data_IF_563199647315
#
_entry.id   IF_563199647315
#
_cell.length_a   1.000
_cell.length_b   1.000
_cell.length_c   1.000
_cell.angle_alpha   90.00
_cell.angle_beta   90.00
_cell.angle_gamma   90.00
#
_symmetry.space_group_name_H-M   'P 1'
#
loop_
_entity.id
_entity.type
_entity.pdbx_description
1 polymer ?
#
# COMPACT_ATOMS: atom_id res chain seq x y z
N UNK A 1 9.80 -14.39 17.79
CA UNK A 1 10.17 -13.35 16.63
C UNK A 1 10.93 -12.09 17.45
N UNK A 2 10.62 -11.55 18.86
CA UNK A 2 11.11 -10.24 18.77
C UNK A 2 12.92 -10.65 19.06
N UNK A 3 13.46 -11.62 19.40
CA UNK A 3 14.87 -11.89 19.60
C UNK A 3 15.66 -11.60 17.81
N UNK A 4 15.27 -11.25 16.84
CA UNK A 4 15.24 -11.13 15.58
C UNK A 4 15.45 -9.13 15.42
N UNK A 5 14.95 -9.12 15.99
CA UNK A 5 14.65 -7.61 15.70
C UNK A 5 15.66 -6.64 16.99
N UNK A 6 15.88 -5.42 16.09
CA UNK A 6 16.85 -4.24 16.91
C UNK A 6 15.97 -3.80 18.20
N UNK A 7 16.36 -3.25 19.13
CA UNK A 7 15.64 -2.36 19.89
C UNK A 7 15.33 -1.07 19.18
N UNK A 8 15.34 -0.28 17.98
CA UNK A 8 14.87 0.98 17.10
C UNK A 8 13.52 -0.40 16.70
N UNK A 9 13.37 -1.27 15.70
CA UNK A 9 13.21 -1.76 15.07
C UNK A 9 11.63 -1.96 16.21
N UNK A 10 11.45 -2.65 17.20
CA UNK A 10 11.07 -2.72 18.56
C UNK A 10 10.24 -1.75 18.90
N UNK A 11 11.02 -0.51 18.73
CA UNK A 11 10.20 0.67 19.54
C UNK A 11 9.19 0.95 18.49
N UNK A 12 9.71 1.10 17.29
CA UNK A 12 8.93 1.44 16.03
C UNK A 12 7.75 0.73 15.86
N UNK A 13 7.81 -0.77 15.88
CA UNK A 13 6.68 -1.58 15.65
C UNK A 13 5.84 -1.26 17.42
N UNK A 14 6.77 -0.98 18.37
CA UNK A 14 5.26 -0.84 19.75
C UNK A 14 4.81 0.08 19.60
N UNK A 15 5.20 1.74 18.90
CA UNK A 15 4.76 3.02 18.74
C UNK A 15 3.95 2.56 17.68
N UNK A 16 3.77 2.20 16.15
CA UNK A 16 2.47 2.20 15.44
C UNK A 16 1.66 1.20 16.11
N UNK A 17 1.82 0.13 16.96
CA UNK A 17 1.11 -0.70 18.14
C UNK A 17 0.49 -0.01 18.55
N UNK A 18 0.77 0.93 19.10
CA UNK A 18 -0.32 1.53 20.04
C UNK A 18 -0.87 2.76 19.41
N UNK A 19 -0.39 3.43 18.77
CA UNK A 19 -1.18 4.21 17.65
C UNK A 19 -2.08 2.98 17.13
N UNK A 20 -1.71 2.15 16.26
CA UNK A 20 -3.21 1.28 15.85
C UNK A 20 -4.39 1.10 16.86
N UNK A 21 -4.02 0.18 17.87
CA UNK A 21 -4.62 -0.01 19.23
C UNK A 21 -5.57 1.48 19.64
N UNK A 22 -5.31 2.44 20.01
CA UNK A 22 -5.60 3.65 20.30
C UNK A 22 -6.42 4.29 19.48
N UNK A 23 -6.15 4.54 17.92
CA UNK A 23 -6.41 5.40 17.50
C UNK A 23 -6.93 5.15 16.15
N UNK A 24 -7.13 3.62 15.89
CA UNK A 24 -7.08 2.85 14.75
C UNK A 24 -8.47 2.28 14.82
N UNK A 25 -8.06 1.11 15.20
CA UNK A 25 -9.15 0.08 15.99
C UNK A 25 -10.34 0.39 16.12
N UNK A 26 -10.47 1.24 17.24
CA UNK A 26 -11.49 1.81 17.98
C UNK A 26 -12.81 2.45 16.34
N UNK A 27 -12.19 3.23 15.39
CA UNK A 27 -12.82 3.57 14.72
C UNK A 27 -13.11 3.40 13.57
N UNK A 28 -12.40 2.13 13.31
CA UNK A 28 -11.75 1.31 11.79
C UNK A 28 -13.55 0.79 11.03
N UNK A 29 -14.49 0.47 11.75
CA UNK A 29 -15.60 -0.04 11.79
C UNK A 29 -16.47 1.28 11.03
N UNK A 30 -16.43 2.62 11.84
CA UNK A 30 -16.92 3.54 11.28
C UNK A 30 -16.56 4.76 9.75
N UNK A 31 -15.37 4.18 10.02
CA UNK A 31 -14.82 4.82 8.45
C UNK A 31 -15.19 4.01 7.50
N UNK A 32 -15.17 2.75 7.44
CA UNK A 32 -15.18 1.91 6.05
C UNK A 32 -16.70 2.09 6.16
N UNK A 33 -17.81 2.04 7.51
CA UNK A 33 -19.38 2.39 6.52
C UNK A 33 -19.04 3.93 6.30
N UNK A 34 -18.75 5.16 6.66
CA UNK A 34 -18.35 6.03 6.00
C UNK A 34 -17.67 6.81 4.64
N UNK A 35 -17.14 5.36 4.00
CA UNK A 35 -15.79 5.25 3.04
C UNK A 35 -15.08 6.50 3.37
N UNK A 36 -14.45 7.01 4.43
CA UNK A 36 -13.79 8.05 4.36
C UNK A 36 -12.76 8.21 5.48
N UNK A 37 -11.34 8.36 5.52
CA UNK A 37 -10.73 8.67 6.82
C UNK A 37 -10.30 10.29 7.09
N UNK A 38 -10.49 10.40 8.65
CA UNK A 38 -10.64 11.94 8.39
C UNK A 38 -9.24 12.51 8.52
N UNK A 39 -9.11 13.96 7.93
CA UNK A 39 -7.81 14.50 7.88
C UNK A 39 -6.78 14.54 9.67
N UNK A 40 -7.58 14.46 10.22
CA UNK A 40 -7.17 14.49 11.37
C UNK A 40 -6.16 12.85 11.73
N UNK A 41 -6.64 12.15 11.42
CA UNK A 41 -5.83 10.66 11.31
C UNK A 41 -4.66 10.47 10.69
N UNK A 42 -4.86 11.05 9.35
CA UNK A 42 -3.33 10.79 8.32
C UNK A 42 -2.55 12.27 9.24
N UNK A 43 -3.00 13.48 9.35
CA UNK A 43 -2.02 14.25 10.52
C UNK A 43 -1.21 13.45 11.19
N UNK A 44 -1.77 12.94 12.20
CA UNK A 44 -1.30 12.54 13.40
C UNK A 44 -0.30 10.82 12.72
N UNK A 45 -0.67 10.82 11.44
CA UNK A 45 0.32 9.61 11.05
C UNK A 45 1.47 9.93 10.33
N UNK A 46 1.77 11.01 10.06
CA UNK A 46 2.54 12.29 9.77
C UNK A 46 3.56 13.08 10.36
N UNK A 47 2.83 13.37 11.97
CA UNK A 47 3.44 13.52 12.97
C UNK A 47 4.30 12.72 13.84
N UNK A 48 3.78 11.12 13.88
CA UNK A 48 4.49 10.33 14.36
C UNK A 48 5.34 9.52 13.13
N UNK A 49 5.56 10.63 11.84
CA UNK A 49 6.76 10.16 11.26
C UNK A 49 6.43 8.84 10.21
N UNK A 50 5.30 8.09 10.04
CA UNK A 50 4.71 6.34 9.50
C UNK A 50 4.50 7.21 7.78
N UNK A 51 4.45 8.48 7.47
CA UNK A 51 4.56 9.27 6.09
C UNK A 51 5.99 9.30 5.84
N UNK A 52 6.96 8.94 6.47
CA UNK A 52 8.36 9.47 6.01
C UNK A 52 9.34 8.54 6.30
N UNK A 53 8.26 7.14 6.62
CA UNK A 53 9.50 6.00 6.87
C UNK A 53 10.49 5.47 5.91
N UNK A 54 10.46 5.95 4.55
CA UNK A 54 11.89 5.64 3.59
C UNK A 54 12.17 6.89 2.99
N UNK A 55 11.95 8.06 3.60
CA UNK A 55 12.75 9.51 3.14
C UNK A 55 13.87 9.45 4.18
N UNK A 56 15.08 10.30 3.90
CA UNK A 56 15.91 10.66 5.02
C UNK A 56 15.48 11.76 5.69
N UNK A 57 16.55 11.65 6.85
CA UNK A 57 16.09 12.89 7.70
C UNK A 57 16.48 14.53 7.38
N UNK A 58 17.29 14.42 6.19
CA UNK A 58 17.64 15.63 5.57
C UNK A 58 16.58 16.35 4.71
N UNK A 59 15.19 15.35 4.41
CA UNK A 59 13.92 16.05 3.84
C UNK A 59 12.81 15.84 4.88
N UNK A 60 13.35 15.66 6.32
CA UNK A 60 12.29 16.12 7.26
C UNK A 60 11.78 14.19 7.61
N UNK A 61 12.08 13.04 6.88
CA UNK A 61 12.01 11.70 6.89
C UNK A 61 12.63 11.11 8.22
N UNK A 62 11.91 10.07 8.46
CA UNK A 62 11.99 9.37 9.71
C UNK A 62 12.53 8.14 9.30
N UNK A 63 13.51 8.29 8.13
CA UNK A 63 14.21 6.99 7.60
C UNK A 63 14.79 5.87 8.45
N UNK A 64 13.82 4.61 8.51
CA UNK A 64 14.36 3.44 9.62
C UNK A 64 14.94 2.50 8.19
N UNK A 65 14.86 0.93 8.58
CA UNK A 65 15.22 0.13 7.54
C UNK A 65 13.72 -0.35 7.20
N UNK A 66 13.86 -1.04 6.11
CA UNK A 66 12.51 -1.74 5.55
C UNK A 66 12.15 -2.67 6.36
N UNK A 67 12.55 -3.58 7.35
CA UNK A 67 12.20 -4.25 8.52
C UNK A 67 11.15 -3.19 9.77
N UNK A 68 12.07 -2.19 10.06
CA UNK A 68 10.80 -1.20 10.82
C UNK A 68 9.79 -0.69 9.96
N UNK A 69 10.10 -0.54 8.73
CA UNK A 69 9.09 -0.14 7.60
C UNK A 69 7.36 -1.34 7.90
N UNK A 70 8.25 -2.53 7.56
CA UNK A 70 6.72 -3.78 7.20
C UNK A 70 6.19 -3.99 8.32
N UNK A 71 7.18 -3.97 9.93
CA UNK A 71 6.34 -3.59 11.29
C UNK A 71 5.52 -2.93 11.58
N UNK A 72 5.96 -1.56 11.35
CA UNK A 72 5.02 -0.34 11.36
C UNK A 72 3.73 -0.73 10.25
N UNK A 73 4.03 -1.13 9.24
CA UNK A 73 2.69 -1.60 8.28
C UNK A 73 2.10 -2.43 8.95
N UNK A 74 2.47 -3.48 9.67
CA UNK A 74 1.81 -4.48 10.04
C UNK A 74 0.79 -4.55 11.22
N UNK A 75 1.06 -3.26 12.08
CA UNK A 75 0.64 -3.03 12.83
C UNK A 75 -0.52 -1.92 12.45
N UNK A 76 -0.15 -1.11 12.15
CA UNK A 76 -1.09 0.17 11.32
C UNK A 76 -2.43 -0.96 10.59
N UNK A 77 -2.14 -1.77 9.66
CA UNK A 77 -2.96 -2.62 9.01
C UNK A 77 -3.84 -3.52 9.77
N UNK A 78 -3.49 -4.15 10.54
CA UNK A 78 -4.26 -4.48 11.72
C UNK A 78 -5.03 -3.54 13.13
N UNK A 79 -4.59 -2.13 12.76
CA UNK A 79 -5.93 -1.46 13.47
C UNK A 79 -6.98 -1.51 12.01
N UNK A 80 -6.11 -0.62 10.80
CA UNK A 80 -7.13 0.04 9.83
C UNK A 80 -6.47 -0.32 8.76
N UNK A 81 -6.80 -1.34 7.58
CA UNK A 81 -6.34 -1.44 6.37
C UNK A 81 -6.23 -0.44 5.33
N UNK A 82 -7.17 0.56 5.37
CA UNK A 82 -7.21 1.45 4.95
C UNK A 82 -6.43 2.93 5.34
N UNK A 83 -5.62 3.09 6.57
CA UNK A 83 -4.87 3.76 6.68
C UNK A 83 -3.27 2.93 6.38
N UNK A 84 -2.94 1.82 6.57
CA UNK A 84 -2.04 0.88 5.92
C UNK A 84 -1.90 0.69 4.11
N UNK A 85 -2.89 1.01 3.61
CA UNK A 85 -3.02 1.75 2.00
C UNK A 85 -2.76 3.26 1.76
N UNK A 86 -2.97 3.75 2.71
CA UNK A 86 -2.79 5.52 2.37
C UNK A 86 -0.79 5.75 2.79
N UNK A 87 -0.95 5.16 3.95
CA UNK A 87 0.86 4.87 4.27
C UNK A 87 1.92 4.35 3.20
N UNK A 88 1.44 2.86 2.80
CA UNK A 88 2.42 1.95 1.97
C UNK A 88 2.35 2.97 0.78
N UNK A 89 1.26 3.17 -0.26
CA UNK A 89 1.37 4.20 -1.37
C UNK A 89 1.89 5.73 -1.59
N UNK A 90 1.76 6.21 -0.33
CA UNK A 90 2.63 7.86 -0.12
C UNK A 90 3.62 7.28 0.19
N UNK A 91 4.18 6.64 1.17
CA UNK A 91 5.90 5.83 0.71
C UNK A 91 6.45 5.22 -0.22
N UNK A 92 5.89 4.44 -0.98
CA UNK A 92 6.58 3.57 -1.96
C UNK A 92 6.37 4.53 -3.43
N UNK A 93 5.17 4.83 -3.62
CA UNK A 93 5.01 5.31 -5.10
C UNK A 93 4.12 6.69 -5.05
N UNK A 94 4.23 7.69 -3.84
CA UNK A 94 4.35 8.71 -3.84
C UNK A 94 5.79 9.54 -3.64
N UNK A 95 6.03 9.09 -2.15
CA UNK A 95 7.73 9.40 -1.91
C UNK A 95 9.10 8.86 -2.92
N UNK A 96 8.63 7.57 -2.93
CA UNK A 96 10.07 7.23 -3.59
C UNK A 96 10.70 7.64 -4.78
N UNK A 97 9.29 7.46 -5.77
CA UNK A 97 10.26 8.24 -7.43
C UNK A 97 10.52 9.50 -6.88
N UNK A 98 10.00 10.44 -6.31
CA UNK A 98 11.12 11.59 -6.16
C UNK A 98 12.60 11.22 -5.43
N UNK A 99 12.57 10.49 -4.62
CA UNK A 99 13.73 10.36 -3.60
C UNK A 99 14.24 9.72 -4.80
N UNK A 100 14.17 8.51 -5.24
CA UNK A 100 15.26 8.25 -5.86
C UNK A 100 15.58 8.42 -7.72
N UNK A 101 14.93 9.50 -8.15
CA UNK A 101 14.96 9.96 -9.31
C UNK A 101 15.21 11.39 -9.71
N UNK A 102 14.12 12.14 -8.97
CA UNK A 102 14.44 13.54 -8.51
C UNK A 102 15.36 13.92 -9.00
N UNK A 103 15.40 15.25 -9.39
CA UNK A 103 16.97 16.86 -9.04
C UNK A 103 16.84 16.90 -7.41
N UNK A 104 17.86 17.41 -7.05
CA UNK A 104 18.32 18.27 -5.80
C UNK A 104 16.87 18.85 -5.89
N UNK A 105 16.63 20.13 -6.92
CA UNK A 105 15.74 20.73 -6.51
C UNK A 105 14.36 20.17 -6.35
N UNK A 106 13.97 19.30 -7.28
CA UNK A 106 12.91 18.36 -7.19
C UNK A 106 12.54 18.07 -5.97
N UNK A 107 13.53 17.46 -4.93
CA UNK A 107 13.78 16.43 -4.03
C UNK A 107 13.51 17.67 -2.82
N UNK A 108 13.94 19.01 -3.20
CA UNK A 108 13.94 20.11 -2.11
C UNK A 108 12.72 20.52 -1.79
N UNK A 109 12.07 20.54 -3.45
CA UNK A 109 10.74 20.88 -3.33
C UNK A 109 9.43 20.33 -2.99
N UNK A 110 9.63 18.95 -2.58
CA UNK A 110 8.52 18.33 -2.35
C UNK A 110 8.88 17.40 -1.54
N UNK A 111 10.04 16.83 -1.13
CA UNK A 111 10.00 15.57 -0.11
C UNK A 111 9.44 15.91 1.36
N UNK A 112 10.23 17.19 1.79
CA UNK A 112 9.62 17.20 2.92
C UNK A 112 8.37 17.12 3.62
N UNK A 113 7.32 18.08 2.77
CA UNK A 113 5.91 18.23 2.32
C UNK A 113 5.32 17.09 3.03
N UNK A 114 5.94 16.09 2.18
CA UNK A 114 5.50 14.69 1.90
C UNK A 114 5.79 13.76 3.35
N UNK A 115 6.86 13.82 3.12
CA UNK A 115 7.53 13.25 4.27
C UNK A 115 6.76 13.55 5.81
N UNK A 116 6.57 14.36 6.20
CA UNK A 116 5.66 15.23 7.07
C UNK A 116 4.47 15.05 7.11
N UNK A 117 3.87 14.30 5.89
CA UNK A 117 2.88 14.41 5.63
C UNK A 117 1.72 15.57 5.71
N UNK A 118 2.20 17.26 5.74
CA UNK A 118 1.36 18.04 5.23
C UNK A 118 0.96 17.72 3.88
N UNK A 119 2.13 17.68 3.17
CA UNK A 119 1.18 16.66 1.73
C UNK A 119 0.93 15.55 1.26
N UNK A 120 0.12 14.97 0.82
CA UNK A 120 -0.39 13.51 -0.05
C UNK A 120 0.30 13.10 -1.38
N UNK A 121 0.89 12.29 -1.74
CA UNK A 121 1.45 11.50 -2.85
C UNK A 121 0.42 10.65 -3.16
N UNK A 122 0.32 10.93 -4.59
CA UNK A 122 -0.56 9.79 -5.26
C UNK A 122 0.31 9.23 -6.72
N UNK A 123 0.13 8.15 -6.84
CA UNK A 123 0.38 7.48 -8.29
C UNK A 123 -0.08 7.58 -9.14
N UNK A 124 -0.65 7.95 -10.66
CA UNK A 124 -1.19 7.94 -11.90
C UNK A 124 -0.25 7.24 -12.89
N UNK A 125 -0.77 5.91 -13.05
CA UNK A 125 -0.14 4.78 -13.20
C UNK A 125 -1.52 3.89 -14.34
N UNK A 126 -2.11 3.48 -13.51
CA UNK A 126 -2.97 2.57 -14.15
C UNK A 126 -4.04 3.41 -15.37
N UNK A 127 -4.64 2.55 -16.39
CA UNK A 127 -5.95 3.12 -16.99
C UNK A 127 -6.31 1.66 -17.71
N UNK A 128 -7.83 2.44 -17.88
CA UNK A 128 -8.84 1.34 -17.85
C UNK A 128 -8.90 -0.08 -18.86
N UNK A 129 -7.48 0.34 -19.97
CA UNK A 129 -6.96 -0.88 -20.69
C UNK A 129 -5.92 -1.34 -20.57
N UNK A 130 -4.72 -0.22 -19.30
CA UNK A 130 -3.85 -0.85 -19.13
C UNK A 130 -3.30 -1.17 -17.24
N UNK A 131 -3.63 -2.07 -17.10
CA UNK A 131 -3.58 -2.44 -15.72
C UNK A 131 -2.56 -3.12 -15.60
N UNK A 132 -2.66 -5.21 -15.51
CA UNK A 132 -1.42 -5.41 -15.54
C UNK A 132 -0.09 -5.35 -16.27
N UNK A 133 -1.11 -4.61 -17.67
CA UNK A 133 0.54 -4.26 -18.68
C UNK A 133 0.22 -2.94 -18.71
N UNK A 134 1.53 -2.22 -17.78
CA UNK A 134 1.99 -0.83 -18.04
C UNK A 134 2.57 -0.26 -19.05
N UNK A 135 2.51 -0.84 -20.24
CA UNK A 135 3.50 -0.46 -21.10
C UNK A 135 1.90 0.14 -22.20
N UNK A 136 0.83 -0.76 -21.65
CA UNK A 136 -0.14 -0.50 -22.80
C UNK A 136 -0.57 0.90 -22.53
N UNK A 137 0.21 1.92 -22.31
CA UNK A 137 -0.79 3.69 -21.78
C UNK A 137 -1.13 4.06 -22.86
N UNK A 138 -2.07 5.29 -22.80
CA UNK A 138 -2.45 5.58 -23.64
C UNK A 138 -2.89 7.65 -23.30
N UNK A 139 -2.35 7.88 -21.99
CA UNK A 139 -2.19 9.15 -21.62
C UNK A 139 -0.98 9.89 -22.70
N UNK A 140 -0.90 10.97 -22.88
CA UNK A 140 -0.47 11.57 -23.40
C UNK A 140 0.57 12.67 -22.83
N UNK A 141 1.62 13.09 -23.40
CA UNK A 141 2.36 14.27 -22.77
C UNK A 141 3.06 14.87 -24.14
N UNK A 142 2.72 16.07 -24.46
CA UNK A 142 3.48 17.03 -25.70
C UNK A 142 4.19 18.04 -24.85
N UNK A 143 5.52 18.03 -25.04
CA UNK A 143 6.58 19.35 -24.98
C UNK A 143 5.73 20.28 -25.99
N UNK A 144 5.01 21.84 -25.46
CA UNK A 144 4.72 22.59 -25.97
C UNK A 144 5.10 24.23 -25.47
N UNK A 145 5.98 24.67 -25.81
CA UNK A 145 6.13 26.00 -25.34
C UNK A 145 7.14 26.25 -23.93
N UNK A 146 7.57 25.32 -23.30
CA UNK A 146 8.21 25.16 -22.40
C UNK A 146 7.55 24.00 -20.96
N UNK A 147 6.51 23.59 -21.62
CA UNK A 147 5.28 22.77 -20.96
C UNK A 147 5.32 21.75 -21.67
N UNK A 148 4.78 20.72 -20.24
CA UNK A 148 4.27 19.37 -21.27
C UNK A 148 2.74 19.26 -20.79
N UNK A 149 2.20 19.38 -22.05
CA UNK A 149 0.91 19.45 -21.87
C UNK A 149 -0.02 17.60 -21.64
N UNK A 150 -0.36 17.31 -20.45
CA UNK A 150 -0.81 16.01 -20.51
C UNK A 150 -2.31 15.92 -20.87
N UNK A 151 -2.62 14.60 -21.50
CA UNK A 151 -4.48 14.85 -21.99
C UNK A 151 -4.68 13.12 -22.04
N UNK A 152 -5.35 12.80 -21.20
CA UNK A 152 -5.83 11.25 -20.69
C UNK A 152 -6.49 10.71 -19.95
N UNK A 153 -6.60 9.64 -19.48
CA UNK A 153 -7.19 9.49 -18.30
C UNK A 153 -6.46 8.45 -17.15
N UNK A 154 -6.41 8.34 -16.13
CA UNK A 154 -5.82 7.23 -14.79
C UNK A 154 -7.15 6.57 -14.38
N UNK A 155 -6.90 5.33 -13.92
CA UNK A 155 -8.33 4.90 -13.23
C UNK A 155 -7.36 3.95 -11.75
N UNK A 156 -8.36 3.68 -10.67
CA UNK A 156 -7.81 3.21 -9.63
C UNK A 156 -7.01 4.43 -9.05
N UNK A 157 -6.86 5.17 -8.85
CA UNK A 157 -5.87 5.97 -8.50
C UNK A 157 -5.85 6.33 -6.41
N UNK A 158 -5.48 5.77 -6.10
CA UNK A 158 -5.34 5.46 -4.28
C UNK A 158 -4.65 7.07 -3.67
N UNK A 159 -5.57 7.81 -3.05
CA UNK A 159 -5.31 9.20 -2.42
C UNK A 159 -5.66 10.53 -3.50
N UNK A 160 -6.45 10.14 -4.89
CA UNK A 160 -6.52 10.54 -5.77
C UNK A 160 -7.71 11.65 -4.84
N UNK A 161 -8.23 11.93 -4.31
CA UNK A 161 -9.14 13.24 -3.35
C UNK A 161 -8.14 13.77 -2.86
N UNK A 162 -7.34 13.36 -2.28
CA UNK A 162 -6.67 13.89 -1.08
C UNK A 162 -5.19 14.22 -1.54
N UNK A 163 -4.63 13.93 -2.82
CA UNK A 163 -3.40 13.80 -2.91
C UNK A 163 -2.84 15.48 -3.13
N UNK A 164 -2.20 15.70 -2.86
CA UNK A 164 -1.48 17.42 -3.38
C UNK A 164 -0.33 16.95 -4.50
N UNK A 165 0.34 15.84 -4.45
CA UNK A 165 1.33 15.66 -5.48
C UNK A 165 1.10 14.61 -6.28
N UNK A 166 0.97 14.19 -7.32
CA UNK A 166 0.92 12.98 -8.39
C UNK A 166 1.75 12.79 -9.00
N UNK A 167 2.52 11.55 -9.14
CA UNK A 167 3.30 11.00 -9.92
C UNK A 167 2.54 10.30 -11.08
N UNK A 168 3.28 10.90 -12.29
CA UNK A 168 1.69 10.88 -13.37
C UNK A 168 2.80 10.32 -14.38
N UNK A 169 2.37 9.12 -15.01
CA UNK A 169 2.89 8.42 -16.42
C UNK A 169 2.09 8.76 -17.35
N UNK A 170 2.75 8.91 -18.47
CA UNK A 170 2.55 9.17 -20.47
C UNK A 170 3.22 8.76 -21.18
N UNK A 171 2.82 9.00 -22.29
CA UNK A 171 3.44 8.61 -23.20
C UNK A 171 3.82 9.84 -23.80
N UNK A 172 5.38 9.93 -24.35
CA UNK A 172 5.90 11.05 -24.71
C UNK A 172 6.43 11.20 -26.21
N UNK A 173 6.66 9.72 -26.65
CA UNK A 173 7.31 9.47 -27.57
C UNK A 173 6.31 7.46 -28.02
N UNK A 174 5.26 7.97 -29.06
CA UNK A 174 4.68 6.88 -29.34
C UNK A 174 5.57 5.42 -30.02
N UNK A 175 6.36 5.97 -30.77
CA UNK A 175 6.87 5.03 -32.02
C UNK A 175 8.51 4.61 -30.69
N UNK A 176 8.53 4.69 -29.77
CA UNK A 176 9.16 3.98 -29.05
C UNK A 176 8.99 2.92 -27.72
N UNK A 177 7.80 2.78 -27.98
CA UNK A 177 6.95 1.80 -27.30
C UNK A 177 7.24 2.14 -25.86
N UNK A 178 7.60 1.05 -25.00
CA UNK A 178 7.75 1.15 -23.33
C UNK A 178 8.75 1.78 -23.02
N UNK A 179 10.02 2.24 -23.94
CA UNK A 179 10.74 3.30 -23.53
C UNK A 179 10.53 4.49 -24.18
N UNK A 180 8.96 5.03 -24.51
CA UNK A 180 8.83 6.13 -24.83
C UNK A 180 7.48 6.49 -23.84
N UNK A 181 7.95 6.03 -22.84
CA UNK A 181 6.59 6.33 -21.21
C UNK A 181 7.72 7.69 -20.26
N UNK A 182 7.50 8.42 -20.31
CA UNK A 182 7.83 9.15 -19.08
C UNK A 182 7.26 9.63 -18.25
N UNK A 183 7.69 10.36 -16.83
CA UNK A 183 7.07 9.97 -15.09
C UNK A 183 6.79 11.82 -15.35
N UNK A 184 6.24 12.47 -14.52
CA UNK A 184 6.26 13.55 -14.01
C UNK A 184 5.31 14.36 -12.69
N UNK A 185 6.31 15.11 -11.76
CA UNK A 185 5.62 15.03 -10.83
C UNK A 185 4.57 16.31 -11.47
N UNK A 186 2.98 16.23 -11.05
CA UNK A 186 2.02 16.98 -11.17
C UNK A 186 1.31 17.69 -9.82
N UNK A 187 1.60 18.60 -9.00
CA UNK A 187 0.78 18.99 -8.25
C UNK A 187 -1.08 18.78 -8.77
N UNK A 188 -1.68 18.75 -8.02
CA UNK A 188 -3.67 18.32 -8.19
C UNK A 188 -3.88 19.36 -8.24
N UNK A 189 -3.67 20.91 -7.97
CA UNK A 189 -4.68 21.89 -8.52
C UNK A 189 -4.07 22.17 -9.34
N UNK A 190 -3.30 21.80 -10.56
CA UNK A 190 -2.64 22.08 -11.84
C UNK A 190 -4.14 22.05 -12.79
N UNK A 191 -4.43 23.16 -13.31
CA UNK A 191 -5.46 23.21 -14.16
C UNK A 191 -5.29 22.36 -15.27
N UNK A 192 -6.24 21.37 -15.45
CA UNK A 192 -6.90 20.23 -16.25
C UNK A 192 -6.37 19.13 -15.66
N UNK A 193 -6.14 18.86 -14.13
CA UNK A 193 -6.00 17.99 -13.53
C UNK A 193 -7.36 17.83 -12.82
N UNK A 194 -8.14 17.13 -13.39
CA UNK A 194 -9.76 16.51 -12.57
C UNK A 194 -9.93 15.19 -12.16
N UNK A 195 -10.52 15.06 -11.00
CA UNK A 195 -10.52 14.51 -9.90
C UNK A 195 -12.10 13.92 -9.86
N UNK A 196 -12.24 13.04 -10.68
CA UNK A 196 -13.50 11.60 -10.16
C UNK A 196 -14.09 11.57 -8.94
N UNK A 197 -14.98 11.02 -9.05
CA UNK A 197 -15.89 10.31 -7.85
C UNK A 197 -14.98 9.66 -7.04
N UNK A 198 -14.72 9.34 -5.97
CA UNK A 198 -14.41 7.71 -5.47
C UNK A 198 -15.05 6.35 -5.77
N UNK A 199 -14.75 5.39 -5.69
CA UNK A 199 -15.16 4.07 -6.48
C UNK A 199 -15.37 3.34 -4.87
N UNK A 200 -17.04 3.05 -5.25
CA UNK A 200 -17.59 1.96 -4.30
C UNK A 200 -17.07 0.58 -4.10
N UNK A 201 -16.32 0.15 -3.47
CA UNK A 201 -15.11 -0.40 -2.84
C UNK A 201 -15.81 -1.31 -2.02
N UNK A 202 -15.30 -3.18 -1.86
CA UNK A 202 -15.76 -4.21 -1.35
C UNK A 202 -15.55 -3.91 -0.59
N UNK A 203 -13.88 -4.10 0.12
CA UNK A 203 -13.48 -3.54 0.90
C UNK A 203 -12.23 -2.40 0.78
N UNK A 204 -11.44 -2.30 2.34
CA UNK A 204 -10.56 -1.10 2.68
C UNK A 204 -11.62 0.47 2.00
N UNK A 205 -12.73 0.45 2.48
CA UNK A 205 -13.86 1.67 1.83
C UNK A 205 -13.21 3.27 2.18
N UNK A 206 -12.37 3.04 3.28
CA UNK A 206 -12.32 4.56 4.12
C UNK A 206 -10.88 5.24 3.02
N UNK A 207 -9.93 4.51 2.29
CA UNK A 207 -8.91 4.85 1.17
C UNK A 207 -9.45 5.23 0.07
N UNK A 208 -10.10 6.68 -0.21
CA UNK A 208 -10.27 7.06 -1.51
C UNK A 208 -9.49 6.57 -2.41
N UNK A 209 -9.80 5.86 -3.62
CA UNK A 209 -9.68 5.92 -4.96
C UNK A 209 -10.60 6.38 -6.28
N UNK A 210 -9.87 7.01 -7.07
CA UNK A 210 -10.57 7.63 -7.83
C UNK A 210 -10.14 7.83 -9.51
N UNK A 211 -10.93 7.91 -10.02
CA UNK A 211 -10.29 8.12 -11.96
C UNK A 211 -9.66 9.71 -11.80
N UNK A 212 -9.26 9.66 -12.44
CA UNK A 212 -8.65 10.93 -13.09
C UNK A 212 -8.59 11.10 -14.33
N UNK A 213 -8.66 12.23 -14.86
CA UNK A 213 -8.30 12.68 -16.11
C UNK A 213 -7.90 14.29 -16.06
N UNK A 214 -6.98 14.07 -17.05
CA UNK A 214 -5.96 15.13 -17.74
C UNK A 214 -6.82 16.01 -18.96
N UNK A 215 -6.98 17.26 -19.18
CA UNK A 215 -7.51 17.83 -20.26
C UNK A 215 -6.95 18.98 -20.63
N UNK A 216 -6.31 18.86 -20.93
CA UNK A 216 -4.65 20.13 -21.85
C UNK A 216 -3.94 20.43 -20.05
N UNK A 217 -3.67 19.20 -19.22
CA UNK A 217 -3.13 19.66 -18.14
C UNK A 217 -1.66 19.74 -18.19
N UNK A 218 -1.29 21.49 -17.95
CA UNK A 218 -0.25 21.88 -18.40
C UNK A 218 0.56 21.94 -17.38
N UNK A 219 1.94 21.63 -17.37
CA UNK A 219 2.99 21.79 -15.99
C UNK A 219 4.48 21.71 -16.61
N UNK A 220 5.14 22.81 -16.06
CA UNK A 220 6.32 22.93 -16.31
C UNK A 220 7.46 21.75 -17.39
N UNK A 221 8.33 22.27 -17.97
CA UNK A 221 9.43 21.24 -18.32
C UNK A 221 10.14 20.72 -17.10
N UNK A 222 10.34 21.43 -16.25
CA UNK A 222 11.05 20.89 -15.13
C UNK A 222 10.60 20.11 -14.20
N UNK A 223 9.05 19.74 -14.62
CA UNK A 223 8.24 18.61 -13.16
C UNK A 223 8.76 17.36 -14.04
N UNK A 224 9.17 16.77 -15.59
CA UNK A 224 9.79 15.60 -16.05
C UNK A 224 10.95 15.33 -14.48
N UNK A 225 10.15 14.10 -14.57
CA UNK A 225 11.01 12.66 -13.05
C UNK A 225 11.71 12.07 -13.78
N UNK A 226 13.09 11.82 -13.66
CA UNK A 226 14.16 11.38 -14.46
C UNK A 226 14.47 12.33 -15.32
N UNK A 227 14.46 11.11 -16.86
CA UNK A 227 14.76 11.74 -18.00
C UNK A 227 13.32 11.36 -18.71
N UNK A 228 13.35 11.94 -20.22
CA UNK A 228 12.20 11.15 -21.14
C UNK A 228 12.61 9.62 -21.65
N UNK A 229 11.40 9.20 -21.60
CA UNK A 229 11.89 7.78 -21.87
C UNK A 229 12.19 6.61 -20.79
N UNK A 230 12.45 7.43 -19.48
CA UNK A 230 12.52 6.57 -18.00
C UNK A 230 11.20 6.09 -17.38
N UNK A 231 9.93 6.78 -18.07
CA UNK A 231 8.83 6.12 -16.82
C UNK A 231 8.71 4.98 -16.69
N UNK A 232 8.61 4.03 -17.27
CA UNK A 232 8.37 2.61 -17.05
C UNK A 232 9.53 2.34 -16.52
N UNK A 233 10.81 2.25 -16.22
CA UNK A 233 11.73 2.24 -15.21
C UNK A 233 11.31 2.65 -14.05
N UNK A 234 11.44 3.95 -13.64
CA UNK A 234 10.60 4.35 -12.58
C UNK A 234 9.58 3.66 -11.61
N UNK A 235 8.56 3.60 -13.06
CA UNK A 235 7.56 2.77 -11.79
C UNK A 235 7.95 1.43 -11.71
N UNK A 236 8.18 1.17 -12.38
CA UNK A 236 8.68 -1.02 -11.79
C UNK A 236 9.61 -0.96 -10.86
N UNK A 237 10.94 -0.03 -10.85
CA UNK A 237 11.68 0.20 -9.49
C UNK A 237 11.15 0.17 -8.20
N UNK A 238 10.14 1.19 -7.99
CA UNK A 238 9.52 1.78 -7.15
C UNK A 238 8.63 0.57 -6.37
N UNK A 239 7.67 -0.28 -7.41
CA UNK A 239 6.83 -1.54 -6.90
C UNK A 239 7.80 -2.54 -6.02
N UNK A 240 8.92 -2.44 -6.21
CA UNK A 240 9.57 -3.57 -5.16
C UNK A 240 9.48 -3.19 -3.34
N UNK A 241 9.34 -1.86 -3.53
CA UNK A 241 8.74 -0.90 -2.22
C UNK A 241 7.70 -1.45 -1.87
N UNK A 242 7.31 -1.02 -2.62
CA UNK A 242 5.07 -1.32 -2.85
C UNK A 242 4.59 -2.69 -2.45
N UNK A 243 5.65 -3.58 -3.40
CA UNK A 243 5.17 -5.31 -2.66
C UNK A 243 5.38 -5.91 -1.48
N UNK A 244 6.36 -5.41 -0.57
CA UNK A 244 6.76 -5.20 0.49
C UNK A 244 5.87 -4.95 1.33
N UNK A 245 5.72 -3.43 1.34
CA UNK A 245 4.65 -2.87 1.57
C UNK A 245 3.08 -3.61 1.94
N UNK A 246 2.48 -3.99 0.67
CA UNK A 246 1.19 -4.71 0.66
C UNK A 246 1.84 -6.13 1.38
N UNK A 247 2.76 -7.04 1.09
CA UNK A 247 2.59 -8.06 2.12
C UNK A 247 2.54 -8.00 3.08
N UNK A 248 3.22 -6.96 4.37
CA UNK A 248 2.81 -6.19 5.82
C UNK A 248 2.25 -6.24 5.94
N UNK A 249 0.89 -5.69 4.89
CA UNK A 249 -0.37 -4.82 5.29
C UNK A 249 -1.39 -6.18 5.19
N UNK A 250 -1.10 -7.39 4.00
CA UNK A 250 -2.07 -8.04 4.10
C UNK A 250 -1.55 -9.44 5.44
N UNK A 251 -0.31 -9.46 5.98
CA UNK A 251 -0.13 -9.83 6.94
C UNK A 251 -0.77 -9.27 8.35
N UNK A 252 -0.62 -7.87 8.57
CA UNK A 252 -1.14 -7.43 9.53
C UNK A 252 -3.26 -7.54 9.86
N UNK A 253 -3.55 -7.24 8.56
CA UNK A 253 -4.64 -7.81 8.01
C UNK A 253 -5.29 -9.12 8.72
N UNK A 254 -4.41 -9.76 8.40
CA UNK A 254 -4.71 -11.85 8.62
C UNK A 254 -4.59 -11.94 10.19
N UNK A 255 -3.31 -11.39 10.49
CA UNK A 255 -2.93 -11.28 11.87
C UNK A 255 -4.46 -10.63 12.68
N UNK A 256 -5.30 -9.59 12.57
CA UNK A 256 -6.12 -9.24 13.59
C UNK A 256 -7.42 -9.85 12.94
N UNK A 257 -7.36 -10.56 12.06
CA UNK A 257 -8.77 -11.69 12.00
C UNK A 257 -8.30 -12.83 12.75
N UNK A 258 -7.04 -13.13 12.93
CA UNK A 258 -6.52 -14.47 13.47
C UNK A 258 -6.68 -14.27 15.08
N UNK A 259 -6.35 -12.87 15.65
CA UNK A 259 -6.13 -12.46 17.06
C UNK A 259 -8.11 -12.75 17.28
N UNK A 260 -8.61 -12.05 16.75
CA UNK A 260 -10.32 -11.99 16.81
C UNK A 260 -10.94 -13.25 17.40
N UNK A 261 -10.49 -14.65 16.00
CA UNK A 261 -10.74 -15.51 15.88
C UNK A 261 -10.14 -16.06 16.90
N UNK A 262 -8.93 -16.36 17.35
CA UNK A 262 -8.71 -16.47 18.57
C UNK A 262 -9.15 -16.23 19.67
N UNK A 263 -9.70 -15.24 20.33
CA UNK A 263 -9.88 -14.75 21.57
C UNK A 263 -11.43 -14.94 21.27
N UNK A 264 -12.30 -15.66 20.51
CA UNK A 264 -13.73 -15.79 20.43
C UNK A 264 -13.83 -17.23 20.72
N UNK A 265 -12.70 -17.98 19.96
CA UNK A 265 -12.63 -19.49 19.96
C UNK A 265 -12.47 -20.00 22.11
N UNK A 266 -11.87 -19.01 22.75
CA UNK A 266 -11.40 -19.11 23.87
C UNK A 266 -12.28 -18.65 24.72
N UNK A 267 -13.58 -17.82 24.12
CA UNK A 267 -14.53 -17.56 25.31
C UNK A 267 -16.15 -18.09 24.68
N UNK A 268 -16.52 -18.93 23.54
CA UNK A 268 -17.38 -19.02 22.94
C UNK A 268 -17.40 -20.26 23.50
N UNK A 269 -18.69 -20.72 24.03
CA UNK A 269 -19.41 -22.28 24.29
C UNK A 269 -20.12 -22.87 23.50
N UNK A 270 -20.14 -24.02 22.95
CA UNK A 270 -20.99 -24.99 21.91
C UNK A 270 -20.51 -26.35 22.96
N UNK A 271 -21.50 -27.69 22.50
CA UNK A 271 -21.45 -29.15 23.56
C UNK A 271 -20.45 -28.48 24.53
N UNK A 272 -20.78 -28.04 25.51
CA UNK A 272 -20.39 -27.62 26.85
C UNK A 272 -18.91 -27.93 27.15
N UNK A 273 -17.68 -27.53 25.77
CA UNK A 273 -16.55 -26.88 25.96
C UNK A 273 -16.31 -25.91 25.18
N UNK A 274 -15.14 -24.66 25.09
CA UNK A 274 -15.14 -24.05 24.60
C UNK A 274 -14.84 -24.20 23.22
N UNK A 275 -14.84 -23.40 21.95
CA UNK A 275 -14.40 -23.66 20.89
C UNK A 275 -13.08 -24.09 20.34
N UNK A 276 -12.11 -23.73 20.87
CA UNK A 276 -11.07 -23.85 20.80
C UNK A 276 -10.62 -25.21 21.27
N UNK A 277 -11.40 -25.90 22.57
CA UNK A 277 -10.99 -27.67 22.27
C UNK A 277 -11.78 -28.38 21.46
N UNK A 278 -12.46 -27.70 20.99
CA UNK A 278 -13.02 -28.98 19.89
C UNK A 278 -11.68 -28.86 18.47
N UNK A 279 -11.39 -29.70 17.99
CA UNK A 279 -10.08 -30.45 17.57
C UNK A 279 -10.15 -30.29 16.46
N UNK A 280 -11.44 -29.44 15.23
CA UNK A 280 -11.54 -28.99 14.19
C UNK A 280 -11.06 -27.59 14.58
N UNK A 281 -11.56 -26.75 15.24
CA UNK A 281 -11.26 -25.64 15.66
C UNK A 281 -9.97 -25.33 16.09
N UNK A 282 -9.75 -26.25 16.69
CA UNK A 282 -7.69 -25.76 17.34
C UNK A 282 -7.00 -26.21 15.89
N UNK A 283 -7.14 -27.21 14.83
CA UNK A 283 -6.68 -27.45 14.11
C UNK A 283 -6.61 -26.14 12.80
N UNK A 284 -7.58 -25.50 12.63
CA UNK A 284 -7.63 -24.11 12.05
C UNK A 284 -6.76 -23.10 12.58
N UNK A 285 -6.84 -23.26 14.09
CA UNK A 285 -5.77 -21.81 14.36
C UNK A 285 -4.64 -22.55 14.45
N UNK A 286 -3.89 -23.67 14.49
CA UNK A 286 -3.18 -24.06 14.38
C UNK A 286 -2.23 -23.60 12.78
N UNK A 287 -2.93 -23.69 11.84
CA UNK A 287 -2.91 -23.76 10.60
C UNK A 287 -2.53 -22.13 9.93
N UNK A 288 -3.60 -21.59 10.46
CA UNK A 288 -3.61 -20.18 10.74
C UNK A 288 -1.89 -19.31 11.01
N UNK A 289 -2.02 -20.03 12.32
CA UNK A 289 -0.50 -19.55 13.26
C UNK A 289 0.78 -19.53 12.32
N UNK A 290 0.66 -20.98 11.80
CA UNK A 290 2.03 -21.24 10.96
C UNK A 290 1.70 -20.94 9.57
N UNK A 291 0.57 -20.36 8.45
CA UNK A 291 0.70 -19.55 7.22
C UNK A 291 1.00 -18.02 7.67
N UNK A 292 1.01 -17.66 9.29
CA UNK A 292 1.11 -16.01 9.45
C UNK A 292 2.79 -16.02 9.90
N UNK A 293 3.43 -17.32 10.25
CA UNK A 293 4.45 -16.90 11.00
C UNK A 293 5.28 -17.27 9.23
N UNK A 294 5.08 -18.01 8.35
CA UNK A 294 5.55 -17.79 7.00
C UNK A 294 5.20 -17.07 6.27
N UNK A 295 4.17 -16.39 6.22
CA UNK A 295 4.37 -15.02 5.85
C UNK A 295 5.13 -14.23 5.94
N UNK A 296 5.48 -14.03 7.58
CA UNK A 296 6.12 -12.71 8.47
C UNK A 296 7.42 -12.82 7.70
N UNK A 297 7.99 -14.63 7.78
CA UNK A 297 9.51 -14.70 7.18
C UNK A 297 9.88 -14.10 6.09
N UNK A 298 9.04 -14.62 4.92
CA UNK A 298 8.79 -13.62 3.73
C UNK A 298 9.15 -12.62 3.62
N UNK A 299 8.09 -11.79 3.92
CA UNK A 299 8.22 -10.32 4.13
C UNK A 299 9.82 -9.51 5.01
N UNK A 300 9.91 -10.44 5.98
CA UNK A 300 11.11 -9.92 6.44
C UNK A 300 12.38 -10.43 5.95
N UNK A 301 12.36 -11.21 4.91
CA UNK A 301 13.53 -11.89 4.18
C UNK A 301 13.41 -10.41 3.06
N UNK A 302 12.76 -10.49 2.43
CA UNK A 302 12.33 -9.18 0.97
C UNK A 302 13.02 -8.13 1.75
N UNK A 303 12.18 -7.63 2.83
CA UNK A 303 12.83 -6.21 3.89
C UNK A 303 13.97 -6.58 3.91
N UNK A 304 15.07 -6.90 4.71
CA UNK A 304 16.21 -7.20 4.86
C UNK A 304 17.05 -7.17 3.73
N UNK A 305 16.58 -7.69 2.32
CA UNK A 305 17.76 -7.84 1.16
C UNK A 305 17.19 -6.12 0.65
N UNK A 306 16.12 -5.42 0.94
CA UNK A 306 16.17 -4.00 0.62
C UNK A 306 16.53 -2.88 1.35
N UNK A 307 16.37 -3.48 2.66
CA UNK A 307 17.66 -2.74 3.25
C UNK A 307 19.31 -2.48 3.24
N UNK A 308 19.45 -3.67 3.18
CA UNK A 308 21.01 -3.95 2.46
C UNK A 308 21.03 -3.78 1.11
N UNK A 309 20.28 -2.87 0.37
CA UNK A 309 20.66 -2.39 -0.85
C UNK A 309 20.99 -2.99 -1.91
N UNK A 310 20.35 -4.73 -1.96
CA UNK A 310 20.33 -5.94 -2.47
C UNK A 310 19.33 -6.06 -3.48
N UNK A 311 19.21 -6.26 -4.68
CA UNK A 311 17.95 -6.53 -5.57
C UNK A 311 17.44 -7.41 -4.95
N UNK A 312 15.48 -7.28 -5.09
CA UNK A 312 15.07 -8.18 -3.90
C UNK A 312 13.41 -8.24 -4.62
N UNK A 313 13.41 -7.99 -5.88
CA UNK A 313 12.49 -8.23 -6.81
C UNK A 313 11.64 -9.47 -6.78
N UNK A 314 12.66 -10.75 -6.68
CA UNK A 314 11.98 -12.15 -6.80
C UNK A 314 11.10 -12.43 -5.17
N UNK A 315 12.02 -11.95 -4.39
CA UNK A 315 11.44 -12.34 -2.77
C UNK A 315 10.26 -11.59 -2.40
N UNK A 316 10.41 -10.01 -3.04
CA UNK A 316 9.31 -8.84 -3.06
C UNK A 316 7.95 -9.65 -3.30
N UNK A 317 8.29 -9.93 -4.44
CA UNK A 317 7.11 -10.56 -5.23
C UNK A 317 6.68 -12.13 -4.45
N UNK A 318 7.38 -13.16 -4.11
CA UNK A 318 6.83 -14.52 -3.15
C UNK A 318 6.57 -13.56 -2.23
N UNK A 319 7.44 -12.73 -1.21
CA UNK A 319 6.20 -12.12 -0.24
C UNK A 319 4.78 -11.96 -0.37
N UNK A 320 4.88 -10.69 -1.55
CA UNK A 320 3.51 -10.41 -1.71
C UNK A 320 2.49 -11.49 -2.03
N UNK A 321 2.65 -12.34 -3.22
CA UNK A 321 2.07 -13.65 -3.46
C UNK A 321 1.80 -14.50 -2.53
N UNK A 322 2.84 -14.88 -1.52
CA UNK A 322 2.21 -16.03 -0.29
C UNK A 322 1.32 -14.68 0.83
N UNK A 323 1.65 -13.65 1.41
CA UNK A 323 1.20 -13.10 2.17
C UNK A 323 -0.20 -12.69 1.81
N UNK A 324 -0.95 -11.80 0.59
CA UNK A 324 -2.02 -11.94 -0.13
C UNK A 324 -2.99 -13.20 0.06
N UNK A 325 -2.42 -14.30 -0.72
CA UNK A 325 -3.19 -15.13 -0.45
C UNK A 325 -4.12 -16.03 1.10
N UNK A 326 -2.59 -16.21 2.07
CA UNK A 326 -2.71 -16.62 2.80
C UNK A 326 -3.65 -15.55 3.49
N UNK A 327 -3.93 -14.16 3.69
CA UNK A 327 -4.25 -13.50 4.20
C UNK A 327 -6.15 -13.36 4.23
N UNK A 328 -6.19 -13.83 2.54
CA UNK A 328 -7.88 -13.86 2.19
C UNK A 328 -8.09 -15.70 2.71
N UNK A 329 -7.68 -16.90 2.81
CA UNK A 329 -7.56 -17.93 3.46
C UNK A 329 -7.72 -17.86 5.12
N UNK A 330 -7.09 -17.43 5.37
CA UNK A 330 -7.06 -16.43 7.04
C UNK A 330 -8.03 -15.73 7.78
N UNK A 331 -8.50 -14.64 6.99
CA UNK A 331 -9.65 -14.29 7.37
C UNK A 331 -11.17 -15.20 6.93
N UNK A 332 -10.84 -15.76 6.01
CA UNK A 332 -12.43 -17.01 5.56
C UNK A 332 -12.36 -17.64 6.67
N UNK A 333 -11.10 -18.23 7.74
CA UNK A 333 -11.46 -19.11 8.56
C UNK A 333 -11.83 -18.23 9.66
N UNK A 334 -11.42 -17.37 9.84
CA UNK A 334 -11.67 -16.38 11.10
C UNK A 334 -13.36 -16.23 11.31
N UNK A 335 -13.45 -16.08 9.82
CA UNK A 335 -15.53 -15.77 10.08
C UNK A 335 -15.98 -17.24 10.09
N UNK A 336 -15.22 -18.24 9.66
CA UNK A 336 -15.85 -19.61 10.18
C UNK A 336 -15.69 -19.68 11.48
N UNK A 337 -14.72 -19.48 12.17
CA UNK A 337 -14.78 -19.86 13.57
C UNK A 337 -15.68 -18.93 14.54
N UNK A 338 -16.15 -17.86 14.10
CA UNK A 338 -17.33 -16.91 14.29
C UNK A 338 -18.82 -17.60 14.26
N UNK A 339 -18.82 -18.43 13.23
CA UNK A 339 -20.22 -18.75 13.08
C UNK A 339 -20.89 -17.43 11.93
N UNK A 340 -22.21 -17.55 12.77
CA UNK A 340 -23.33 -16.48 12.15
C UNK A 340 -22.61 -15.40 12.39
N UNK A 341 -22.18 -15.23 13.50
CA UNK A 341 -21.35 -14.04 14.19
C UNK A 341 -20.82 -13.13 13.13
N UNK A 342 -19.68 -14.66 12.49
CA UNK A 342 -18.68 -13.87 11.94
C UNK A 342 -19.09 -13.22 10.13
N UNK A 343 -20.68 -12.77 10.47
CA UNK A 343 -21.09 -12.62 8.89
C UNK A 343 -21.93 -11.60 9.24
N UNK A 344 -21.23 -10.95 10.54
CA UNK A 344 -22.53 -9.75 10.92
C UNK A 344 -21.69 -8.27 11.16
N UNK A 345 -21.72 -7.41 10.70
CA UNK A 345 -20.73 -6.19 10.79
C UNK A 345 -20.42 -5.64 12.36
N UNK A 346 -20.76 -6.26 13.21
CA UNK A 346 -20.84 -6.29 14.34
C UNK A 346 -19.54 -6.30 14.81
N UNK A 347 -18.98 -7.64 14.38
CA UNK A 347 -17.65 -8.37 14.25
C UNK A 347 -16.50 -8.03 13.31
N UNK A 348 -15.63 -7.39 13.75
CA UNK A 348 -14.44 -7.05 11.99
C UNK A 348 -14.04 -7.83 11.81
N UNK A 349 -14.39 -9.05 11.81
CA UNK A 349 -13.64 -10.52 10.75
C UNK A 349 -14.24 -10.84 9.53
N UNK A 350 -15.50 -9.96 9.47
CA UNK A 350 -16.11 -10.09 7.95
C UNK A 350 -15.38 -8.70 7.25
N UNK A 351 -15.27 -7.59 7.82
CA UNK A 351 -14.33 -6.41 7.32
C UNK A 351 -12.52 -6.45 7.17
N UNK A 352 -12.49 -7.02 7.76
CA UNK A 352 -11.09 -8.04 7.40
C UNK A 352 -10.97 -8.84 6.64
N UNK A 353 -12.00 -9.80 6.19
CA UNK A 353 -12.19 -10.50 4.89
C UNK A 353 -12.51 -9.81 3.56
N UNK A 354 -12.98 -8.57 3.88
CA UNK A 354 -13.41 -7.85 2.63
C UNK A 354 -12.10 -6.85 2.12
N UNK A 355 -11.55 -6.69 3.19
CA UNK A 355 -10.20 -5.73 3.31
C UNK A 355 -8.85 -6.35 2.72
N UNK A 356 -8.76 -7.37 3.03
CA UNK A 356 -7.78 -8.43 2.50
C UNK A 356 -7.84 -8.74 0.85
N UNK A 357 -8.84 -9.12 0.49
CA UNK A 357 -9.14 -9.79 -0.95
C UNK A 357 -8.14 -8.64 -1.98
N UNK A 358 -8.16 -7.42 -1.69
CA UNK A 358 -7.82 -6.03 -2.83
C UNK A 358 -6.27 -6.37 -2.96
N UNK A 359 -5.42 -7.25 -2.13
CA UNK A 359 -3.73 -7.40 -1.46
C UNK A 359 -3.66 -8.31 -2.92
N UNK A 360 -4.30 -9.06 -3.53
CA UNK A 360 -3.79 -10.20 -4.26
C UNK A 360 -4.22 -9.34 -5.84
N UNK A 361 -4.67 -8.37 -5.84
CA UNK A 361 -5.36 -7.36 -6.88
C UNK A 361 -4.38 -6.43 -7.27
N UNK A 362 -3.84 -5.44 -6.09
CA UNK A 362 -3.53 -4.21 -6.69
C UNK A 362 -1.76 -4.58 -6.58
N UNK A 363 -0.91 -3.36 -6.95
CA UNK A 363 0.35 -3.66 -6.89
C UNK A 363 1.18 -5.00 -7.65
N UNK A 364 0.49 -5.50 -8.63
CA UNK A 364 0.51 -6.32 -9.51
C UNK A 364 -0.24 -8.00 -8.83
N UNK A 365 -0.97 -8.24 -9.72
CA UNK A 365 -2.19 -9.45 -9.57
C UNK A 365 -1.52 -10.88 -8.92
N UNK A 366 -1.46 -11.54 -8.17
CA UNK A 366 -1.03 -12.92 -7.92
C UNK A 366 -0.42 -13.88 -9.25
N UNK A 367 -1.39 -13.44 -10.48
CA UNK A 367 -0.51 -14.14 -11.80
C UNK A 367 0.83 -13.31 -12.35
N UNK A 368 0.52 -11.62 -12.51
CA UNK A 368 2.04 -11.21 -12.39
C UNK A 368 2.80 -11.30 -11.31
N UNK A 369 3.04 -11.46 -9.64
CA UNK A 369 3.52 -11.74 -8.85
C UNK A 369 4.41 -13.23 -9.66
N UNK A 370 3.68 -14.01 -9.96
CA UNK A 370 3.88 -15.37 -10.57
C UNK A 370 4.87 -15.39 -11.98
N UNK A 371 4.26 -14.71 -12.40
CA UNK A 371 5.48 -14.20 -13.84
C UNK A 371 6.22 -13.91 -13.86
N UNK A 372 6.48 -12.67 -12.60
CA UNK A 372 7.79 -12.20 -11.66
C UNK A 372 9.02 -13.44 -11.47
N UNK A 373 8.23 -14.27 -10.35
CA UNK A 373 9.40 -15.35 -9.81
C UNK A 373 9.44 -16.43 -10.83
N UNK A 374 8.75 -16.30 -11.56
CA UNK A 374 9.28 -17.22 -12.86
C UNK A 374 10.09 -17.13 -13.80
N UNK A 375 10.68 -16.17 -13.72
CA UNK A 375 11.93 -15.92 -14.67
C UNK A 375 13.08 -15.21 -13.74
N UNK A 376 13.20 -15.52 -12.86
CA UNK A 376 14.17 -15.97 -11.52
C UNK A 376 14.41 -17.22 -11.23
N UNK A 377 13.90 -18.18 -12.32
CA UNK A 377 14.36 -19.74 -11.17
C UNK A 377 14.36 -20.66 -12.59
#
# INVERSE_FOLDING_TARGET
MDDFYTDDQRMIRDAARDFSVERLAPHAAQWDRDAQLPDEVVKQMGELGFLGMIVPSDWGGSYTDYIAYALALEEIAAGCASCATLMSVHNSVGCGPILNFGTQAQKDAYLEDLATGRRIGAICLTEPQAGSEPNNLRTRAELRDGKWILNGNKQFVTNGARANIAIVFAVTDPELGKRGISAFIVPTDTPGFNVGPPEHKMGIRASDTCPIAFDDCAVPEANLLGQRGEGLRIALSNLEGGRIGIAAQALGIARAAFDAARLYASERVQFGKTLREHQSVANMLADMTTRLNAARLLVHHAARLRSAGKPCLSEASQAKLYASEMAEEVCSKAIQIHGGYGYLEDYAVERHYRDARITQIYEGTSEVQRMVIARSV
#
